data_IF_754089126854
#
_entry.id   IF_754089126854
#
_cell.length_a   1.000
_cell.length_b   1.000
_cell.length_c   1.000
_cell.angle_alpha   90.00
_cell.angle_beta   90.00
_cell.angle_gamma   90.00
#
_symmetry.space_group_name_H-M   'P 1'
#
loop_
_entity.id
_entity.type
_entity.pdbx_description
1 polymer ?
2 polymer ?
3 polymer ?
4 non-polymer ?
5 water ?
#
# COMPACT_ATOMS: atom_id res chain seq x y z
N UNK A 31 29.83 -8.95 6.40
CA UNK A 31 29.22 -8.15 5.32
C UNK A 31 27.70 -7.98 5.50
N UNK A 32 27.08 -8.85 6.28
CA UNK A 32 25.65 -8.73 6.57
C UNK A 32 25.47 -7.58 7.55
N UNK A 33 24.39 -6.80 7.37
CA UNK A 33 24.15 -5.62 8.19
C UNK A 33 22.81 -5.65 8.90
N UNK A 34 22.70 -4.90 10.00
CA UNK A 34 21.46 -4.81 10.77
C UNK A 34 20.84 -3.42 10.55
N UNK A 35 19.50 -3.38 10.47
CA UNK A 35 18.77 -2.13 10.23
C UNK A 35 17.56 -2.03 11.12
N UNK A 36 17.29 -0.84 11.67
CA UNK A 36 16.06 -0.67 12.46
C UNK A 36 15.45 0.70 12.12
N UNK A 37 14.14 0.84 12.31
CA UNK A 37 13.44 2.06 11.95
C UNK A 37 14.04 3.31 12.61
N UNK A 38 14.25 4.37 11.80
CA UNK A 38 14.77 5.63 12.32
C UNK A 38 13.74 6.36 13.19
N UNK A 39 12.43 6.07 13.01
CA UNK A 39 11.40 6.69 13.81
C UNK A 39 11.21 5.75 14.99
N UNK A 40 11.94 6.07 16.07
CA UNK A 40 12.02 5.20 17.23
C UNK A 40 10.63 4.75 17.79
N UNK A 41 9.59 5.61 17.84
CA UNK A 41 8.28 5.12 18.35
C UNK A 41 7.58 4.08 17.44
N UNK A 42 8.02 3.97 16.18
CA UNK A 42 7.45 3.00 15.24
C UNK A 42 8.19 1.67 15.23
N UNK A 43 9.29 1.54 15.99
CA UNK A 43 10.00 0.28 16.08
C UNK A 43 9.17 -0.78 16.79
N UNK A 44 9.39 -2.05 16.42
CA UNK A 44 8.74 -3.18 17.07
C UNK A 44 9.82 -4.17 17.49
N UNK A 45 10.60 -3.83 18.53
CA UNK A 45 11.68 -4.74 18.95
C UNK A 45 11.23 -6.14 19.32
N UNK A 46 12.11 -7.11 19.14
CA UNK A 46 11.81 -8.49 19.51
C UNK A 46 11.40 -9.39 18.36
N UNK A 47 11.15 -8.81 17.17
CA UNK A 47 10.80 -9.56 15.96
C UNK A 47 11.65 -9.02 14.83
N UNK A 48 12.32 -9.93 14.12
CA UNK A 48 13.29 -9.55 13.09
C UNK A 48 13.06 -10.28 11.80
N UNK A 49 13.25 -9.57 10.68
CA UNK A 49 13.17 -10.18 9.37
C UNK A 49 14.60 -10.47 8.93
N UNK A 50 14.92 -11.77 8.79
CA UNK A 50 16.24 -12.18 8.34
C UNK A 50 16.14 -12.40 6.85
N UNK A 51 16.85 -11.56 6.07
CA UNK A 51 16.81 -11.60 4.62
C UNK A 51 18.04 -12.27 4.11
N UNK A 52 17.86 -13.34 3.31
CA UNK A 52 18.99 -14.07 2.78
C UNK A 52 19.35 -13.58 1.38
N UNK A 53 20.54 -13.94 0.91
CA UNK A 53 21.03 -13.51 -0.39
C UNK A 53 20.11 -13.96 -1.51
N UNK A 54 20.12 -13.19 -2.59
CA UNK A 54 19.32 -13.46 -3.77
C UNK A 54 19.66 -14.85 -4.32
N UNK A 55 18.65 -15.60 -4.69
CA UNK A 55 18.80 -16.96 -5.20
C UNK A 55 18.95 -18.03 -4.11
N UNK A 56 18.89 -17.65 -2.80
CA UNK A 56 18.89 -18.66 -1.74
C UNK A 56 17.57 -19.47 -1.87
N UNK A 57 17.69 -20.79 -1.86
CA UNK A 57 16.55 -21.67 -2.02
C UNK A 57 15.77 -21.83 -0.71
N UNK A 58 14.47 -22.13 -0.80
CA UNK A 58 13.62 -22.35 0.38
C UNK A 58 14.22 -23.41 1.34
N UNK A 59 14.79 -24.51 0.80
CA UNK A 59 15.40 -25.53 1.64
C UNK A 59 16.55 -24.94 2.49
N UNK A 60 17.33 -24.05 1.88
CA UNK A 60 18.47 -23.39 2.54
C UNK A 60 17.92 -22.39 3.58
N UNK A 61 16.83 -21.66 3.25
CA UNK A 61 16.23 -20.75 4.23
C UNK A 61 15.74 -21.49 5.48
N UNK A 62 15.05 -22.63 5.28
CA UNK A 62 14.56 -23.43 6.41
C UNK A 62 15.72 -23.96 7.26
N UNK A 63 16.80 -24.44 6.62
CA UNK A 63 17.94 -24.96 7.35
C UNK A 63 18.62 -23.85 8.14
N UNK A 64 18.71 -22.65 7.56
CA UNK A 64 19.35 -21.52 8.24
C UNK A 64 18.52 -21.10 9.45
N UNK A 65 17.18 -21.11 9.32
CA UNK A 65 16.30 -20.80 10.45
C UNK A 65 16.50 -21.82 11.58
N UNK A 66 16.59 -23.12 11.24
CA UNK A 66 16.78 -24.15 12.27
C UNK A 66 18.19 -24.01 12.90
N UNK A 67 19.19 -23.62 12.12
CA UNK A 67 20.56 -23.42 12.63
C UNK A 67 20.56 -22.25 13.64
N UNK A 68 19.82 -21.16 13.33
CA UNK A 68 19.71 -20.04 14.26
C UNK A 68 19.07 -20.52 15.57
N UNK A 69 17.98 -21.30 15.47
CA UNK A 69 17.32 -21.78 16.71
C UNK A 69 18.25 -22.64 17.54
N UNK A 70 19.04 -23.52 16.86
CA UNK A 70 19.93 -24.42 17.60
C UNK A 70 21.09 -23.66 18.24
N UNK A 71 21.67 -22.69 17.51
CA UNK A 71 22.77 -21.89 18.04
C UNK A 71 22.28 -21.01 19.19
N UNK A 72 21.06 -20.44 19.05
CA UNK A 72 20.49 -19.61 20.11
C UNK A 72 20.25 -20.47 21.35
N UNK A 73 19.74 -21.70 21.16
CA UNK A 73 19.45 -22.58 22.30
C UNK A 73 20.72 -22.97 23.06
N UNK A 74 21.87 -23.09 22.36
CA UNK A 74 23.15 -23.39 23.03
C UNK A 74 23.52 -22.26 24.03
N UNK A 75 23.06 -21.03 23.75
CA UNK A 75 23.27 -19.86 24.61
C UNK A 75 22.13 -19.62 25.62
N UNK A 76 21.15 -20.51 25.66
CA UNK A 76 20.02 -20.45 26.58
C UNK A 76 18.87 -19.57 26.15
N UNK A 77 18.81 -19.22 24.86
CA UNK A 77 17.74 -18.37 24.36
C UNK A 77 16.68 -19.13 23.60
N UNK A 78 15.40 -18.80 23.84
CA UNK A 78 14.27 -19.34 23.10
C UNK A 78 14.08 -18.49 21.87
N UNK A 79 13.71 -19.12 20.76
CA UNK A 79 13.41 -18.40 19.55
C UNK A 79 12.16 -19.03 18.93
N UNK A 80 11.46 -18.26 18.11
CA UNK A 80 10.30 -18.79 17.41
C UNK A 80 10.36 -18.35 15.97
N UNK A 81 10.28 -19.31 15.04
CA UNK A 81 10.27 -18.97 13.62
C UNK A 81 8.81 -18.75 13.22
N UNK A 82 8.40 -17.51 13.03
CA UNK A 82 7.00 -17.18 12.72
C UNK A 82 6.60 -17.48 11.27
N UNK A 83 7.56 -17.34 10.36
CA UNK A 83 7.28 -17.49 8.94
C UNK A 83 8.58 -17.71 8.19
N UNK A 84 8.54 -18.53 7.13
CA UNK A 84 9.70 -18.68 6.26
C UNK A 84 9.29 -18.12 4.90
N UNK A 85 10.00 -17.12 4.41
CA UNK A 85 9.73 -16.44 3.15
C UNK A 85 10.33 -17.13 1.95
N UNK A 86 9.59 -17.13 0.86
CA UNK A 86 10.06 -17.60 -0.44
C UNK A 86 9.06 -17.10 -1.52
N UNK A 87 9.57 -16.68 -2.67
CA UNK A 87 8.72 -16.16 -3.73
C UNK A 87 9.12 -14.78 -4.19
N UNK A 88 9.48 -13.90 -3.24
CA UNK A 88 9.94 -12.55 -3.59
C UNK A 88 11.36 -12.44 -2.97
N UNK A 89 11.42 -12.54 -1.66
CA UNK A 89 12.68 -12.45 -0.92
C UNK A 89 12.81 -13.72 -0.13
N UNK A 90 14.00 -14.35 -0.18
CA UNK A 90 14.21 -15.52 0.69
C UNK A 90 14.59 -15.08 2.10
N UNK A 91 14.14 -15.82 3.11
CA UNK A 91 14.48 -15.52 4.49
C UNK A 91 13.44 -16.01 5.45
N UNK A 92 13.37 -15.39 6.62
CA UNK A 92 12.41 -15.80 7.63
C UNK A 92 12.17 -14.72 8.64
N UNK A 93 11.06 -14.84 9.36
CA UNK A 93 10.65 -13.91 10.39
C UNK A 93 10.87 -14.63 11.71
N UNK A 94 11.63 -14.02 12.62
CA UNK A 94 11.93 -14.69 13.88
C UNK A 94 11.62 -13.81 15.08
N UNK A 95 11.00 -14.39 16.11
CA UNK A 95 10.78 -13.72 17.38
C UNK A 95 11.89 -14.18 18.30
N UNK A 96 12.76 -13.23 18.68
CA UNK A 96 13.90 -13.57 19.52
C UNK A 96 14.47 -12.32 20.14
N UNK A 97 15.30 -12.49 21.15
CA UNK A 97 16.02 -11.37 21.75
C UNK A 97 16.99 -10.76 20.73
N UNK A 98 17.06 -9.44 20.72
CA UNK A 98 18.03 -8.74 19.90
C UNK A 98 19.46 -9.05 20.32
N UNK A 99 19.67 -9.65 21.53
CA UNK A 99 21.01 -10.09 21.95
C UNK A 99 21.62 -11.06 20.92
N UNK A 100 20.77 -11.80 20.19
CA UNK A 100 21.26 -12.78 19.22
C UNK A 100 21.61 -12.20 17.85
N UNK A 101 21.50 -10.88 17.65
CA UNK A 101 21.76 -10.30 16.33
C UNK A 101 23.20 -10.47 15.82
N UNK A 102 24.24 -10.33 16.69
CA UNK A 102 25.63 -10.54 16.22
C UNK A 102 25.79 -11.98 15.69
N UNK A 103 25.21 -12.94 16.43
CA UNK A 103 25.25 -14.35 16.05
C UNK A 103 24.48 -14.55 14.72
N UNK A 104 23.28 -13.99 14.63
CA UNK A 104 22.43 -14.20 13.45
C UNK A 104 23.05 -13.63 12.18
N UNK A 105 23.79 -12.51 12.30
CA UNK A 105 24.42 -11.92 11.10
C UNK A 105 25.55 -12.77 10.54
N UNK A 106 26.07 -13.72 11.34
CA UNK A 106 27.14 -14.61 10.87
C UNK A 106 26.61 -15.92 10.25
N UNK A 107 25.28 -16.12 10.24
CA UNK A 107 24.70 -17.35 9.67
C UNK A 107 24.96 -17.40 8.16
N UNK A 108 25.04 -18.61 7.59
CA UNK A 108 25.26 -18.70 6.14
C UNK A 108 24.10 -18.09 5.37
N UNK A 109 24.41 -17.46 4.23
CA UNK A 109 23.46 -16.87 3.29
C UNK A 109 22.87 -15.56 3.73
N UNK A 110 23.14 -15.06 4.96
CA UNK A 110 22.48 -13.81 5.39
C UNK A 110 22.94 -12.61 4.58
N UNK A 111 21.98 -11.81 4.12
CA UNK A 111 22.24 -10.57 3.39
C UNK A 111 22.10 -9.41 4.41
N UNK A 112 20.96 -9.34 5.12
CA UNK A 112 20.78 -8.31 6.15
C UNK A 112 19.62 -8.70 7.06
N UNK A 113 19.51 -8.03 8.21
CA UNK A 113 18.45 -8.28 9.16
C UNK A 113 17.81 -6.98 9.50
N UNK A 114 16.48 -6.95 9.50
CA UNK A 114 15.74 -5.73 9.82
C UNK A 114 14.79 -5.94 10.98
N UNK A 115 14.82 -5.06 11.98
CA UNK A 115 13.86 -5.16 13.10
C UNK A 115 12.49 -4.78 12.54
N UNK A 116 11.43 -5.47 13.00
CA UNK A 116 10.09 -5.15 12.51
C UNK A 116 9.69 -3.73 12.95
N UNK A 117 8.75 -3.13 12.24
CA UNK A 117 8.30 -1.79 12.53
C UNK A 117 6.86 -1.59 12.06
N UNK A 118 6.22 -0.52 12.51
CA UNK A 118 4.82 -0.29 12.18
C UNK A 118 4.58 0.36 10.82
N UNK A 119 3.41 0.09 10.22
CA UNK A 119 2.90 0.80 9.04
C UNK A 119 1.51 1.30 9.43
N UNK A 120 1.07 2.39 8.81
CA UNK A 120 -0.20 3.00 9.18
C UNK A 120 -1.03 3.34 7.96
N UNK A 121 -2.37 3.24 8.13
CA UNK A 121 -3.32 3.63 7.09
C UNK A 121 -3.12 5.11 6.76
N UNK A 122 -3.09 5.45 5.47
CA UNK A 122 -2.94 6.83 5.05
C UNK A 122 -4.28 7.41 4.53
N UNK B 1 -23.60 17.24 -10.17
CA UNK B 1 -24.24 15.92 -10.10
C UNK B 1 -23.26 14.74 -10.15
N UNK B 2 -21.95 15.00 -10.05
CA UNK B 2 -20.92 13.96 -10.07
C UNK B 2 -19.91 14.30 -8.98
N UNK B 3 -19.30 13.32 -8.25
CA UNK B 3 -18.28 13.69 -7.25
C UNK B 3 -17.15 14.47 -7.91
N UNK B 4 -16.68 15.56 -7.27
CA UNK B 4 -15.68 16.45 -7.84
C UNK B 4 -14.46 15.74 -8.40
N UNK B 5 -14.03 14.69 -7.70
CA UNK B 5 -12.83 13.93 -8.04
C UNK B 5 -12.99 13.13 -9.32
N UNK B 6 -14.20 12.58 -9.57
CA UNK B 6 -14.43 11.85 -10.82
C UNK B 6 -14.51 12.83 -12.02
N UNK B 7 -15.02 14.04 -11.78
CA UNK B 7 -15.03 15.08 -12.81
C UNK B 7 -13.57 15.49 -13.09
N UNK B 8 -12.77 15.67 -12.03
CA UNK B 8 -11.36 16.08 -12.17
C UNK B 8 -10.49 15.14 -12.98
N UNK B 9 -10.70 13.83 -12.84
CA UNK B 9 -9.90 12.87 -13.60
C UNK B 9 -10.44 12.66 -15.04
N UNK B 10 -11.58 13.26 -15.38
CA UNK B 10 -12.14 13.15 -16.73
C UNK B 10 -11.50 14.23 -17.57
N UNK B 11 -11.00 13.91 -18.78
CA UNK B 11 -10.47 14.97 -19.66
C UNK B 11 -11.43 16.16 -19.83
N UNK B 12 -10.93 17.40 -19.82
CA UNK B 12 -11.83 18.56 -19.87
C UNK B 12 -12.73 18.64 -21.11
N UNK B 13 -12.26 18.17 -22.26
CA UNK B 13 -13.05 18.20 -23.49
C UNK B 13 -14.12 17.10 -23.47
N UNK B 20 -19.07 8.74 -18.14
CA UNK B 20 -18.52 7.86 -17.11
C UNK B 20 -18.41 6.44 -17.61
N UNK B 21 -17.17 5.94 -17.84
CA UNK B 21 -16.99 4.55 -18.31
C UNK B 21 -17.67 3.56 -17.38
N UNK B 22 -18.59 2.75 -17.91
CA UNK B 22 -19.40 1.88 -17.03
C UNK B 22 -18.77 0.57 -16.59
N UNK B 23 -17.72 0.12 -17.27
CA UNK B 23 -17.11 -1.18 -16.95
C UNK B 23 -15.59 -1.12 -17.15
N UNK B 24 -15.00 0.03 -16.84
CA UNK B 24 -13.57 0.22 -17.04
C UNK B 24 -12.69 -0.64 -16.17
N UNK B 25 -11.57 -1.10 -16.74
CA UNK B 25 -10.57 -1.88 -16.03
C UNK B 25 -10.86 -3.36 -15.85
N UNK B 26 -11.82 -3.91 -16.64
CA UNK B 26 -12.24 -5.30 -16.43
C UNK B 26 -11.18 -6.39 -16.65
N UNK B 27 -10.09 -6.11 -17.37
CA UNK B 27 -9.05 -7.14 -17.55
C UNK B 27 -8.09 -7.25 -16.35
N UNK B 28 -8.19 -6.30 -15.41
CA UNK B 28 -7.21 -6.16 -14.34
C UNK B 28 -7.76 -6.57 -13.01
N UNK B 29 -6.89 -7.16 -12.18
CA UNK B 29 -7.28 -7.51 -10.83
C UNK B 29 -6.49 -6.58 -9.93
N UNK B 30 -7.17 -5.90 -9.03
CA UNK B 30 -6.51 -5.00 -8.09
C UNK B 30 -6.44 -5.65 -6.72
N UNK B 31 -5.24 -5.86 -6.15
CA UNK B 31 -5.10 -6.40 -4.80
C UNK B 31 -5.05 -5.22 -3.85
N UNK B 32 -5.75 -5.31 -2.72
CA UNK B 32 -5.78 -4.22 -1.75
C UNK B 32 -5.25 -4.75 -0.43
N UNK B 33 -4.16 -4.14 0.10
CA UNK B 33 -3.59 -4.54 1.39
C UNK B 33 -4.02 -3.43 2.33
N UNK B 34 -5.01 -3.71 3.20
CA UNK B 34 -5.61 -2.63 3.98
C UNK B 34 -6.28 -3.23 5.24
N UNK B 35 -7.28 -2.54 5.79
CA UNK B 35 -8.04 -3.04 6.92
C UNK B 35 -9.01 -4.14 6.41
N UNK B 36 -9.86 -4.68 7.32
CA UNK B 36 -10.96 -5.53 6.91
C UNK B 36 -11.93 -4.67 6.06
N UNK B 37 -12.75 -5.32 5.23
CA UNK B 37 -13.69 -4.59 4.38
C UNK B 37 -15.10 -5.12 4.58
N UNK B 38 -16.08 -4.26 4.37
CA UNK B 38 -17.49 -4.69 4.46
C UNK B 38 -17.85 -5.18 3.08
N UNK B 39 -17.55 -6.46 2.81
CA UNK B 39 -17.71 -7.01 1.47
C UNK B 39 -19.15 -7.10 0.98
N UNK B 40 -20.14 -6.96 1.87
CA UNK B 40 -21.53 -6.98 1.42
C UNK B 40 -22.11 -5.57 1.24
N UNK B 41 -21.27 -4.50 1.34
CA UNK B 41 -21.73 -3.14 1.08
C UNK B 41 -22.15 -3.07 -0.40
N UNK B 42 -23.35 -2.55 -0.69
CA UNK B 42 -23.86 -2.51 -2.07
C UNK B 42 -22.91 -1.90 -3.09
N UNK B 43 -22.06 -0.96 -2.66
CA UNK B 43 -21.12 -0.30 -3.56
C UNK B 43 -20.06 -1.26 -4.10
N UNK B 44 -19.64 -2.24 -3.30
CA UNK B 44 -18.56 -3.14 -3.71
C UNK B 44 -18.91 -4.62 -3.67
N UNK B 45 -20.15 -4.99 -3.28
CA UNK B 45 -20.54 -6.39 -3.20
C UNK B 45 -20.36 -7.09 -4.55
N UNK B 46 -19.73 -8.26 -4.56
CA UNK B 46 -19.51 -8.99 -5.80
C UNK B 46 -18.30 -8.51 -6.59
N UNK B 47 -17.78 -7.30 -6.27
CA UNK B 47 -16.59 -6.76 -6.97
C UNK B 47 -15.31 -7.05 -6.19
N UNK B 48 -15.42 -7.25 -4.88
CA UNK B 48 -14.28 -7.56 -4.05
C UNK B 48 -14.38 -8.97 -3.48
N UNK B 49 -13.33 -9.76 -3.64
CA UNK B 49 -13.22 -11.11 -3.08
C UNK B 49 -12.33 -10.97 -1.86
N UNK B 50 -12.83 -11.35 -0.69
CA UNK B 50 -12.05 -11.28 0.54
C UNK B 50 -11.21 -12.54 0.62
N UNK B 51 -9.88 -12.40 0.52
CA UNK B 51 -9.00 -13.56 0.61
C UNK B 51 -8.98 -14.06 2.08
N UNK B 52 -8.42 -15.25 2.33
CA UNK B 52 -8.30 -15.71 3.72
C UNK B 52 -7.11 -15.05 4.44
N UNK B 53 -6.40 -14.10 3.79
CA UNK B 53 -5.21 -13.51 4.37
C UNK B 53 -5.48 -12.50 5.47
N UNK B 54 -4.84 -12.71 6.63
CA UNK B 54 -4.91 -11.76 7.72
C UNK B 54 -3.59 -11.83 8.51
N UNK B 55 -2.92 -10.69 8.67
CA UNK B 55 -1.72 -10.65 9.50
C UNK B 55 -1.67 -9.24 10.06
N UNK B 56 -2.18 -9.07 11.30
CA UNK B 56 -2.29 -7.75 11.92
C UNK B 56 -1.82 -7.77 13.35
N UNK B 57 -1.28 -6.64 13.83
CA UNK B 57 -0.91 -6.56 15.24
C UNK B 57 -2.15 -6.31 16.11
N UNK B 58 -2.06 -6.64 17.42
CA UNK B 58 -3.17 -6.37 18.34
C UNK B 58 -3.40 -4.86 18.49
N UNK B 59 -4.66 -4.44 18.70
CA UNK B 59 -4.95 -3.02 18.89
C UNK B 59 -4.37 -2.53 20.22
N UNK B 60 -4.08 -1.23 20.29
CA UNK B 60 -3.55 -0.60 21.50
C UNK B 60 -4.71 -0.27 22.42
N UNK B 61 -4.52 -0.50 23.71
CA UNK B 61 -5.55 -0.28 24.72
C UNK B 61 -6.26 -1.58 25.08
N UNK B 62 -6.14 -2.00 26.33
CA UNK B 62 -6.73 -3.26 26.80
C UNK B 62 -8.25 -3.35 26.65
N UNK B 63 -8.97 -2.20 26.64
CA UNK B 63 -10.43 -2.26 26.52
C UNK B 63 -10.96 -1.90 25.12
N UNK B 64 -10.20 -2.19 24.05
CA UNK B 64 -10.65 -1.88 22.69
C UNK B 64 -11.89 -2.67 22.26
N UNK B 65 -12.87 -1.99 21.62
CA UNK B 65 -14.09 -2.65 21.14
C UNK B 65 -14.05 -2.84 19.62
N UNK B 66 -14.02 -4.10 19.16
CA UNK B 66 -13.94 -4.38 17.74
C UNK B 66 -15.29 -4.27 17.04
N UNK B 67 -15.69 -3.07 16.63
CA UNK B 67 -16.95 -2.89 15.92
C UNK B 67 -16.67 -2.96 14.44
N UNK B 68 -17.36 -3.85 13.71
CA UNK B 68 -17.13 -4.01 12.27
C UNK B 68 -17.22 -2.70 11.49
N UNK B 69 -18.23 -1.85 11.77
CA UNK B 69 -18.37 -0.57 11.06
C UNK B 69 -17.12 0.30 11.17
N UNK B 70 -16.45 0.26 12.34
CA UNK B 70 -15.23 1.04 12.55
C UNK B 70 -14.01 0.32 11.97
N UNK B 71 -13.86 -0.99 12.25
CA UNK B 71 -12.73 -1.78 11.74
C UNK B 71 -12.63 -1.72 10.20
N UNK B 72 -13.79 -1.77 9.52
CA UNK B 72 -13.86 -1.82 8.06
C UNK B 72 -13.81 -0.46 7.33
N UNK B 73 -13.80 0.64 8.08
CA UNK B 73 -13.95 1.98 7.47
C UNK B 73 -12.97 2.30 6.32
N UNK B 74 -11.66 2.20 6.60
CA UNK B 74 -10.66 2.62 5.64
C UNK B 74 -10.69 1.80 4.36
N UNK B 75 -10.60 0.49 4.51
CA UNK B 75 -10.54 -0.39 3.35
C UNK B 75 -11.81 -0.38 2.51
N UNK B 76 -12.98 -0.28 3.17
CA UNK B 76 -14.24 -0.25 2.41
C UNK B 76 -14.32 0.99 1.52
N UNK B 77 -13.90 2.15 2.06
CA UNK B 77 -13.92 3.38 1.29
C UNK B 77 -12.98 3.28 0.09
N UNK B 78 -11.76 2.74 0.31
CA UNK B 78 -10.79 2.61 -0.78
C UNK B 78 -11.20 1.61 -1.86
N UNK B 79 -11.83 0.51 -1.45
CA UNK B 79 -12.35 -0.45 -2.44
C UNK B 79 -13.43 0.23 -3.32
N UNK B 80 -14.23 1.10 -2.71
CA UNK B 80 -15.24 1.87 -3.42
C UNK B 80 -14.61 2.85 -4.38
N UNK B 81 -13.54 3.56 -3.95
CA UNK B 81 -12.86 4.51 -4.84
C UNK B 81 -12.32 3.80 -6.10
N UNK B 82 -11.77 2.59 -5.92
CA UNK B 82 -11.24 1.86 -7.08
C UNK B 82 -12.33 1.32 -8.00
N UNK B 83 -13.30 0.57 -7.45
CA UNK B 83 -14.23 -0.16 -8.30
C UNK B 83 -15.70 0.03 -8.01
N UNK B 84 -16.06 0.92 -7.10
CA UNK B 84 -17.44 1.07 -6.67
C UNK B 84 -18.47 1.29 -7.78
N UNK B 85 -19.64 0.67 -7.61
CA UNK B 85 -20.74 0.75 -8.57
C UNK B 85 -21.11 2.16 -8.96
N UNK B 86 -21.29 3.04 -7.96
CA UNK B 86 -21.72 4.41 -8.19
C UNK B 86 -20.60 5.44 -8.22
N UNK B 87 -19.58 5.27 -7.37
CA UNK B 87 -18.57 6.30 -7.19
C UNK B 87 -17.12 5.85 -7.48
N UNK B 88 -16.97 4.69 -8.10
CA UNK B 88 -15.64 4.16 -8.39
C UNK B 88 -15.04 4.64 -9.69
N UNK B 89 -13.72 4.54 -9.80
CA UNK B 89 -13.00 4.97 -10.99
C UNK B 89 -13.09 3.89 -12.08
N UNK B 90 -12.77 2.63 -11.74
CA UNK B 90 -12.71 1.51 -12.70
C UNK B 90 -13.80 0.53 -12.32
N UNK B 91 -15.01 0.79 -12.80
CA UNK B 91 -16.19 0.05 -12.38
C UNK B 91 -16.24 -1.42 -12.82
N UNK B 92 -15.35 -1.83 -13.70
CA UNK B 92 -15.28 -3.22 -14.13
C UNK B 92 -14.14 -4.01 -13.51
N UNK B 93 -13.25 -3.34 -12.74
CA UNK B 93 -12.12 -4.04 -12.14
C UNK B 93 -12.52 -4.95 -11.00
N UNK B 94 -11.93 -6.13 -10.96
CA UNK B 94 -12.13 -7.05 -9.84
C UNK B 94 -11.09 -6.72 -8.78
N UNK B 95 -11.46 -6.88 -7.51
CA UNK B 95 -10.52 -6.63 -6.43
C UNK B 95 -10.38 -7.84 -5.52
N UNK B 96 -9.20 -8.03 -4.92
CA UNK B 96 -8.97 -9.06 -3.93
C UNK B 96 -8.39 -8.35 -2.72
N UNK B 97 -8.94 -8.59 -1.53
CA UNK B 97 -8.48 -7.87 -0.33
C UNK B 97 -7.72 -8.77 0.62
N UNK B 98 -6.64 -8.22 1.20
CA UNK B 98 -5.82 -8.87 2.21
C UNK B 98 -5.84 -7.94 3.41
N UNK B 99 -6.00 -8.51 4.61
CA UNK B 99 -6.03 -7.68 5.81
C UNK B 99 -4.63 -7.59 6.41
N UNK B 100 -4.02 -6.42 6.32
CA UNK B 100 -2.72 -6.17 6.95
C UNK B 100 -2.79 -4.97 7.96
N UNK B 101 -3.96 -4.33 8.11
CA UNK B 101 -4.12 -3.24 9.06
C UNK B 101 -5.24 -3.61 10.03
N UNK B 102 -4.99 -3.36 11.31
CA UNK B 102 -5.97 -3.69 12.33
C UNK B 102 -7.11 -2.66 12.42
N UNK B 103 -7.96 -2.73 13.47
CA UNK B 103 -9.10 -1.82 13.59
C UNK B 103 -8.72 -0.37 13.77
N UNK B 104 -7.48 -0.10 14.22
CA UNK B 104 -6.96 1.25 14.39
C UNK B 104 -6.11 1.70 13.18
N UNK B 105 -6.08 0.89 12.11
CA UNK B 105 -5.35 1.22 10.90
C UNK B 105 -3.86 0.96 11.02
N UNK B 106 -3.43 0.13 11.97
CA UNK B 106 -2.00 -0.14 12.16
C UNK B 106 -1.65 -1.57 11.71
N UNK B 107 -0.51 -1.69 11.07
CA UNK B 107 0.02 -2.96 10.62
C UNK B 107 1.50 -3.04 10.91
N UNK B 108 2.15 -4.07 10.39
CA UNK B 108 3.59 -4.22 10.55
C UNK B 108 4.24 -4.37 9.18
N UNK B 109 5.55 -4.09 9.13
CA UNK B 109 6.30 -4.34 7.90
C UNK B 109 6.27 -5.87 7.62
N UNK B 110 6.45 -6.69 8.65
CA UNK B 110 6.47 -8.17 8.43
C UNK B 110 5.14 -8.68 7.88
N UNK B 111 4.03 -8.14 8.39
CA UNK B 111 2.72 -8.54 7.90
C UNK B 111 2.53 -8.14 6.45
N UNK B 112 2.98 -6.94 6.10
CA UNK B 112 2.90 -6.42 4.73
C UNK B 112 3.78 -7.30 3.79
N UNK B 113 4.98 -7.68 4.25
CA UNK B 113 5.86 -8.56 3.45
C UNK B 113 5.18 -9.90 3.18
N UNK B 114 4.57 -10.47 4.24
CA UNK B 114 3.88 -11.77 4.09
C UNK B 114 2.69 -11.61 3.11
N UNK B 115 2.01 -10.46 3.16
CA UNK B 115 0.91 -10.19 2.24
C UNK B 115 1.38 -10.06 0.80
N UNK B 116 2.47 -9.33 0.55
CA UNK B 116 3.02 -9.21 -0.82
C UNK B 116 3.42 -10.61 -1.35
N UNK B 117 3.98 -11.46 -0.47
CA UNK B 117 4.33 -12.82 -0.86
C UNK B 117 3.08 -13.62 -1.23
N UNK B 118 2.00 -13.44 -0.45
CA UNK B 118 0.74 -14.15 -0.70
C UNK B 118 0.17 -13.78 -2.08
N UNK B 119 0.32 -12.51 -2.49
CA UNK B 119 -0.18 -12.07 -3.81
C UNK B 119 0.58 -12.80 -4.91
N UNK B 120 1.93 -12.82 -4.83
CA UNK B 120 2.73 -13.48 -5.85
C UNK B 120 2.44 -14.98 -5.89
N UNK B 121 2.30 -15.61 -4.71
CA UNK B 121 1.98 -17.05 -4.67
C UNK B 121 0.62 -17.32 -5.30
N UNK B 122 -0.36 -16.45 -5.02
CA UNK B 122 -1.70 -16.60 -5.58
C UNK B 122 -1.65 -16.50 -7.11
N UNK B 123 -0.84 -15.58 -7.61
CA UNK B 123 -0.71 -15.35 -9.03
C UNK B 123 -0.10 -16.56 -9.71
N UNK B 124 0.95 -17.14 -9.13
CA UNK B 124 1.61 -18.30 -9.73
C UNK B 124 0.68 -19.51 -9.84
N UNK B 125 -0.21 -19.67 -8.85
CA UNK B 125 -1.13 -20.81 -8.75
C UNK B 125 -2.28 -20.68 -9.74
N UNK B 126 -2.78 -19.44 -9.94
CA UNK B 126 -3.92 -19.24 -10.82
C UNK B 126 -3.79 -17.88 -11.52
N UNK B 127 -2.93 -17.81 -12.55
CA UNK B 127 -2.73 -16.52 -13.22
C UNK B 127 -3.97 -16.03 -13.92
N UNK B 128 -4.18 -14.72 -13.85
CA UNK B 128 -5.27 -14.06 -14.54
C UNK B 128 -4.62 -12.95 -15.43
N UNK B 129 -5.19 -11.73 -15.53
CA UNK B 129 -4.61 -10.69 -16.35
C UNK B 129 -3.59 -9.88 -15.58
N UNK B 130 -3.31 -8.67 -16.07
CA UNK B 130 -2.38 -7.79 -15.32
C UNK B 130 -2.88 -7.52 -13.90
N UNK B 131 -1.93 -7.44 -12.96
CA UNK B 131 -2.23 -7.17 -11.57
C UNK B 131 -1.77 -5.76 -11.19
N UNK B 132 -2.59 -5.10 -10.36
CA UNK B 132 -2.26 -3.80 -9.74
C UNK B 132 -2.36 -4.05 -8.24
N UNK B 133 -1.33 -3.67 -7.46
CA UNK B 133 -1.38 -3.85 -6.02
C UNK B 133 -1.44 -2.46 -5.39
N UNK B 134 -2.48 -2.18 -4.62
CA UNK B 134 -2.65 -0.90 -3.93
C UNK B 134 -2.23 -1.06 -2.46
N UNK B 135 -1.25 -0.22 -2.03
CA UNK B 135 -0.65 -0.16 -0.68
C UNK B 135 -0.95 1.21 -0.09
N UNK B 136 -2.14 1.35 0.51
CA UNK B 136 -2.54 2.67 1.02
C UNK B 136 -2.07 2.86 2.46
N UNK B 137 -0.77 2.66 2.65
CA UNK B 137 -0.17 2.65 3.96
C UNK B 137 1.26 3.15 3.89
N UNK B 138 1.80 3.51 5.04
CA UNK B 138 3.18 4.00 5.11
C UNK B 138 3.75 3.77 6.47
N UNK B 139 5.04 3.49 6.50
CA UNK B 139 5.85 3.45 7.72
C UNK B 139 7.15 4.18 7.43
N UNK B 140 8.11 4.06 8.32
CA UNK B 140 9.42 4.68 8.08
C UNK B 140 10.14 3.93 6.98
N UNK B 141 11.17 4.56 6.40
CA UNK B 141 12.02 3.93 5.37
C UNK B 141 12.43 2.52 5.80
N UNK B 142 12.15 1.52 4.93
CA UNK B 142 12.41 0.14 5.28
C UNK B 142 13.13 -0.50 4.11
N UNK B 143 14.38 -0.93 4.34
CA UNK B 143 15.14 -1.59 3.28
C UNK B 143 14.39 -2.84 2.80
N UNK B 144 13.84 -3.60 3.75
CA UNK B 144 13.19 -4.87 3.35
C UNK B 144 11.86 -4.64 2.61
N UNK B 145 11.03 -3.69 3.08
CA UNK B 145 9.77 -3.45 2.38
C UNK B 145 10.03 -2.90 0.96
N UNK B 146 11.05 -2.00 0.81
CA UNK B 146 11.37 -1.49 -0.52
C UNK B 146 11.87 -2.62 -1.41
N UNK B 147 12.69 -3.54 -0.83
CA UNK B 147 13.23 -4.66 -1.62
C UNK B 147 12.10 -5.56 -2.08
N UNK B 148 11.14 -5.87 -1.20
CA UNK B 148 10.04 -6.78 -1.59
C UNK B 148 9.19 -6.14 -2.69
N UNK B 149 8.98 -4.83 -2.60
CA UNK B 149 8.22 -4.10 -3.60
C UNK B 149 8.96 -4.08 -4.92
N UNK B 150 10.28 -3.88 -4.89
CA UNK B 150 11.10 -3.86 -6.09
C UNK B 150 11.04 -5.23 -6.78
N UNK B 151 11.15 -6.30 -6.00
CA UNK B 151 11.12 -7.67 -6.54
C UNK B 151 9.76 -7.96 -7.17
N UNK B 152 8.65 -7.53 -6.50
CA UNK B 152 7.32 -7.83 -7.07
C UNK B 152 7.11 -7.01 -8.36
N UNK B 153 7.59 -5.76 -8.41
CA UNK B 153 7.50 -4.95 -9.63
C UNK B 153 8.34 -5.58 -10.77
N UNK B 154 9.54 -6.03 -10.46
CA UNK B 154 10.41 -6.69 -11.45
C UNK B 154 9.78 -7.99 -11.97
N UNK B 155 8.94 -8.64 -11.14
CA UNK B 155 8.21 -9.87 -11.56
C UNK B 155 7.02 -9.54 -12.49
N UNK B 156 6.77 -8.26 -12.77
CA UNK B 156 5.71 -7.84 -13.70
C UNK B 156 4.44 -7.32 -13.06
N UNK B 157 4.44 -7.07 -11.75
CA UNK B 157 3.23 -6.59 -11.07
C UNK B 157 3.32 -5.06 -10.87
N UNK B 158 2.22 -4.33 -11.08
CA UNK B 158 2.23 -2.86 -10.91
C UNK B 158 1.87 -2.54 -9.46
N UNK B 159 2.70 -1.74 -8.77
CA UNK B 159 2.41 -1.37 -7.38
C UNK B 159 2.15 0.13 -7.28
N UNK B 160 1.11 0.51 -6.55
CA UNK B 160 0.76 1.91 -6.34
C UNK B 160 0.67 2.10 -4.84
N UNK B 161 1.28 3.19 -4.32
CA UNK B 161 1.23 3.43 -2.87
C UNK B 161 0.94 4.88 -2.56
N UNK B 162 0.48 5.11 -1.32
CA UNK B 162 0.25 6.46 -0.83
C UNK B 162 1.62 7.13 -0.59
N UNK B 163 1.71 8.44 -0.87
CA UNK B 163 2.98 9.16 -0.58
C UNK B 163 3.22 9.33 0.92
N UNK B 164 2.13 9.33 1.70
CA UNK B 164 2.18 9.55 3.14
C UNK B 164 1.58 10.90 3.47
N UNK B 165 1.02 11.03 4.69
CA UNK B 165 0.26 12.20 5.12
C UNK B 165 1.05 13.00 6.17
N UNK B 166 2.36 13.08 6.02
CA UNK B 166 3.19 13.72 7.06
C UNK B 166 3.76 15.09 6.70
N UNK B 167 3.31 15.69 5.57
CA UNK B 167 3.78 16.98 5.04
C UNK B 167 5.31 17.00 5.05
N UNK B 168 5.89 15.90 4.52
CA UNK B 168 7.32 15.65 4.61
C UNK B 168 7.81 15.03 3.30
N UNK B 169 9.12 14.84 3.19
CA UNK B 169 9.72 14.22 2.01
C UNK B 169 9.34 12.74 2.01
N UNK B 170 8.64 12.30 0.93
CA UNK B 170 8.20 10.90 0.81
C UNK B 170 9.38 9.92 0.82
N UNK B 171 10.61 10.39 0.51
CA UNK B 171 11.75 9.47 0.50
C UNK B 171 12.09 8.90 1.89
N UNK B 172 11.53 9.49 2.96
CA UNK B 172 11.81 9.01 4.31
C UNK B 172 10.81 7.97 4.79
N UNK B 173 9.88 7.53 3.88
CA UNK B 173 8.84 6.59 4.22
C UNK B 173 8.84 5.41 3.25
N UNK B 174 8.22 4.31 3.67
CA UNK B 174 8.08 3.15 2.79
C UNK B 174 6.65 2.65 2.86
N UNK B 175 6.14 2.08 1.76
CA UNK B 175 6.78 1.88 0.45
C UNK B 175 6.92 3.09 -0.43
N UNK B 176 6.50 4.30 0.04
CA UNK B 176 6.60 5.50 -0.79
C UNK B 176 7.98 5.70 -1.46
N UNK B 177 9.04 5.40 -0.73
CA UNK B 177 10.41 5.61 -1.23
C UNK B 177 10.92 4.57 -2.22
N UNK B 178 10.17 3.49 -2.47
CA UNK B 178 10.64 2.49 -3.44
C UNK B 178 10.46 3.06 -4.88
N UNK B 179 11.56 3.27 -5.64
CA UNK B 179 11.41 3.86 -7.00
C UNK B 179 10.55 3.05 -7.99
N UNK B 180 10.48 1.71 -7.81
CA UNK B 180 9.69 0.85 -8.70
C UNK B 180 8.17 0.93 -8.44
N UNK B 181 7.77 1.57 -7.36
CA UNK B 181 6.36 1.72 -6.98
C UNK B 181 5.87 3.11 -7.45
N UNK B 182 4.63 3.20 -7.93
CA UNK B 182 4.07 4.48 -8.31
C UNK B 182 3.58 5.12 -7.01
N UNK B 183 4.18 6.26 -6.63
CA UNK B 183 3.92 6.93 -5.35
C UNK B 183 3.06 8.15 -5.58
N UNK B 184 1.93 8.24 -4.88
CA UNK B 184 0.92 9.24 -5.18
C UNK B 184 0.62 10.19 -4.05
N UNK B 185 0.80 11.48 -4.32
CA UNK B 185 0.44 12.53 -3.38
C UNK B 185 -1.02 12.93 -3.54
N UNK B 186 -1.54 13.78 -2.63
CA UNK B 186 -2.94 14.18 -2.70
C UNK B 186 -3.12 15.64 -3.01
N UNK B 187 -4.06 15.94 -3.93
CA UNK B 187 -4.47 17.32 -4.22
C UNK B 187 -5.97 17.48 -3.97
N UNK B 188 -6.42 18.73 -3.73
CA UNK B 188 -7.81 19.01 -3.43
C UNK B 188 -8.60 19.57 -4.64
N UNK B 189 -9.85 20.01 -4.43
CA UNK B 189 -10.69 20.54 -5.53
C UNK B 189 -10.14 21.81 -6.18
N UNK B 190 -9.24 22.50 -5.48
CA UNK B 190 -8.59 23.68 -6.05
C UNK B 190 -7.22 23.29 -6.70
N UNK B 191 -6.96 21.97 -6.88
CA UNK B 191 -5.74 21.36 -7.38
C UNK B 191 -4.53 21.68 -6.53
N UNK B 192 -4.73 22.01 -5.25
CA UNK B 192 -3.63 22.32 -4.36
C UNK B 192 -3.30 21.15 -3.44
N UNK B 193 -2.06 21.04 -2.93
CA UNK B 193 -1.72 19.91 -2.04
C UNK B 193 -2.63 19.86 -0.82
N UNK B 194 -3.06 18.66 -0.41
CA UNK B 194 -4.02 18.55 0.68
C UNK B 194 -3.42 18.81 2.06
N UNK B 195 -4.09 19.61 2.88
CA UNK B 195 -3.67 19.80 4.26
C UNK B 195 -4.55 18.86 5.10
N UNK B 196 -3.95 18.17 6.07
CA UNK B 196 -4.62 17.21 6.95
C UNK B 196 -4.21 17.60 8.37
N UNK B 197 -5.03 18.44 9.02
CA UNK B 197 -4.71 18.98 10.34
C UNK B 197 -3.50 19.87 10.23
N UNK B 198 -2.47 19.62 11.06
CA UNK B 198 -1.21 20.36 10.94
C UNK B 198 -0.25 19.72 9.93
N UNK B 199 -0.61 18.56 9.37
CA UNK B 199 0.23 17.90 8.38
C UNK B 199 -0.45 17.99 6.99
N UNK B 200 -0.30 16.98 6.16
CA UNK B 200 -0.83 17.01 4.81
C UNK B 200 -0.08 16.09 3.89
N UNK B 201 -0.33 16.20 2.57
CA UNK B 201 0.38 15.27 1.65
C UNK B 201 1.90 15.41 1.72
N UNK B 202 2.60 14.28 1.55
CA UNK B 202 4.02 14.27 1.37
C UNK B 202 4.35 14.78 -0.04
N UNK B 203 5.62 15.03 -0.27
CA UNK B 203 6.10 15.65 -1.50
C UNK B 203 7.54 15.18 -1.79
N UNK B 204 8.20 15.81 -2.77
CA UNK B 204 9.59 15.48 -3.07
C UNK B 204 9.82 14.57 -4.26
N UNK B 205 11.07 14.18 -4.48
CA UNK B 205 11.47 13.41 -5.66
C UNK B 205 10.97 11.97 -5.71
N UNK B 206 10.51 11.43 -4.57
CA UNK B 206 9.98 10.09 -4.55
C UNK B 206 8.50 10.04 -4.93
N UNK B 207 7.83 11.21 -5.08
CA UNK B 207 6.43 11.22 -5.49
C UNK B 207 6.41 11.22 -7.02
N UNK B 208 5.59 10.36 -7.64
CA UNK B 208 5.49 10.31 -9.09
C UNK B 208 4.46 11.30 -9.62
N UNK B 209 3.34 11.42 -8.92
CA UNK B 209 2.28 12.32 -9.32
C UNK B 209 1.27 12.49 -8.17
N UNK B 210 0.36 13.43 -8.33
CA UNK B 210 -0.71 13.68 -7.37
C UNK B 210 -2.04 13.25 -7.97
N UNK B 211 -3.05 13.10 -7.13
CA UNK B 211 -4.38 12.74 -7.59
C UNK B 211 -5.37 13.23 -6.52
N UNK B 212 -6.66 13.33 -6.85
CA UNK B 212 -7.64 13.83 -5.88
C UNK B 212 -7.60 13.08 -4.55
N UNK B 213 -7.49 13.82 -3.43
CA UNK B 213 -7.38 13.18 -2.14
C UNK B 213 -8.01 13.93 -0.99
N UNK B 214 -8.98 14.81 -1.29
CA UNK B 214 -9.68 15.53 -0.23
C UNK B 214 -11.18 15.44 -0.48
N UNK B 215 -11.97 15.14 0.55
CA UNK B 215 -13.43 15.09 0.46
C UNK B 215 -13.89 14.18 -0.68
N UNK B 216 -13.37 12.94 -0.66
CA UNK B 216 -13.68 11.94 -1.69
C UNK B 216 -14.88 11.12 -1.26
N UNK B 217 -15.99 11.21 -2.00
CA UNK B 217 -17.17 10.40 -1.71
C UNK B 217 -16.85 8.94 -1.97
N UNK B 218 -17.18 8.09 -1.03
CA UNK B 218 -16.95 6.65 -1.18
C UNK B 218 -17.76 5.84 -0.19
N UNK B 219 -17.80 4.52 -0.38
CA UNK B 219 -18.57 3.65 0.49
C UNK B 219 -18.23 3.83 1.98
N UNK B 220 -19.27 3.97 2.80
CA UNK B 220 -19.12 4.05 4.25
C UNK B 220 -19.57 2.71 4.85
N UNK B 221 -18.76 2.14 5.73
CA UNK B 221 -19.11 0.89 6.41
C UNK B 221 -20.16 1.08 7.52
N UNK B 222 -20.73 2.31 7.66
CA UNK B 222 -21.77 2.53 8.69
C UNK B 222 -23.09 1.84 8.35
N UNK B 223 -23.34 1.57 7.06
CA UNK B 223 -24.52 0.87 6.59
C UNK B 223 -24.30 0.40 5.15
N UNK B 224 -25.08 -0.61 4.70
CA UNK B 224 -24.88 -1.24 3.39
C UNK B 224 -25.04 -0.33 2.18
N UNK B 225 -25.68 0.85 2.33
CA UNK B 225 -25.80 1.79 1.21
C UNK B 225 -25.22 3.19 1.52
N UNK B 226 -24.57 3.34 2.68
CA UNK B 226 -24.06 4.61 3.15
C UNK B 226 -22.82 5.05 2.41
N UNK B 227 -22.63 6.38 2.31
CA UNK B 227 -21.46 6.99 1.68
C UNK B 227 -20.91 8.04 2.63
N UNK B 228 -19.59 8.25 2.57
CA UNK B 228 -18.94 9.25 3.40
C UNK B 228 -17.75 9.82 2.63
N UNK B 229 -17.38 11.07 2.93
CA UNK B 229 -16.20 11.66 2.31
C UNK B 229 -15.00 11.42 3.23
N UNK B 230 -13.85 11.08 2.62
CA UNK B 230 -12.59 10.88 3.34
C UNK B 230 -11.47 11.57 2.57
N UNK B 231 -10.37 11.87 3.27
CA UNK B 231 -9.23 12.54 2.67
C UNK B 231 -7.94 11.83 3.07
N UNK B 232 -6.95 11.92 2.20
CA UNK B 232 -5.66 11.32 2.48
C UNK B 232 -4.94 10.86 1.23
N UNK B 233 -3.63 10.56 1.36
CA UNK B 233 -2.90 10.03 0.21
C UNK B 233 -3.34 8.61 -0.13
N UNK B 234 -4.05 7.91 0.79
CA UNK B 234 -4.62 6.58 0.45
C UNK B 234 -5.67 6.79 -0.65
N UNK B 235 -6.55 7.79 -0.49
CA UNK B 235 -7.59 8.05 -1.49
C UNK B 235 -6.99 8.45 -2.83
N UNK B 236 -5.90 9.25 -2.80
CA UNK B 236 -5.25 9.67 -4.03
C UNK B 236 -4.63 8.42 -4.71
N UNK B 237 -3.98 7.55 -3.93
CA UNK B 237 -3.37 6.33 -4.50
C UNK B 237 -4.48 5.44 -5.10
N UNK B 238 -5.66 5.37 -4.46
CA UNK B 238 -6.76 4.55 -5.01
C UNK B 238 -7.20 5.08 -6.38
N UNK B 239 -7.22 6.43 -6.58
CA UNK B 239 -7.54 6.98 -7.90
C UNK B 239 -6.53 6.50 -8.96
N UNK B 240 -5.23 6.51 -8.63
CA UNK B 240 -4.21 6.08 -9.57
C UNK B 240 -4.29 4.59 -9.81
N UNK B 241 -4.63 3.79 -8.78
CA UNK B 241 -4.80 2.34 -9.02
C UNK B 241 -5.99 2.14 -10.01
N UNK B 242 -7.06 2.92 -9.85
CA UNK B 242 -8.20 2.81 -10.79
C UNK B 242 -7.82 3.25 -12.19
N UNK B 243 -7.09 4.38 -12.32
CA UNK B 243 -6.67 4.88 -13.63
C UNK B 243 -5.71 3.88 -14.29
N UNK B 244 -4.80 3.27 -13.50
CA UNK B 244 -3.85 2.29 -14.02
C UNK B 244 -4.64 1.06 -14.50
N UNK B 245 -5.67 0.62 -13.74
CA UNK B 245 -6.48 -0.53 -14.16
C UNK B 245 -7.17 -0.24 -15.50
N UNK B 246 -7.67 1.00 -15.67
CA UNK B 246 -8.29 1.40 -16.95
C UNK B 246 -7.27 1.41 -18.08
N UNK B 247 -6.07 1.96 -17.82
CA UNK B 247 -5.04 2.04 -18.87
C UNK B 247 -4.55 0.66 -19.27
N UNK B 248 -4.31 -0.21 -18.28
CA UNK B 248 -3.84 -1.58 -18.57
C UNK B 248 -4.95 -2.41 -19.24
N UNK B 249 -6.22 -2.15 -18.91
CA UNK B 249 -7.29 -2.92 -19.54
C UNK B 249 -7.42 -2.53 -21.02
N UNK B 250 -7.19 -1.25 -21.36
CA UNK B 250 -7.24 -0.80 -22.76
C UNK B 250 -5.98 -1.22 -23.53
N UNK B 251 -4.82 -1.26 -22.85
CA UNK B 251 -3.55 -1.62 -23.48
C UNK B 251 -2.85 -2.65 -22.59
N UNK B 252 -3.31 -3.92 -22.62
CA UNK B 252 -2.77 -4.93 -21.68
C UNK B 252 -1.30 -5.29 -21.83
N UNK B 253 -0.69 -4.98 -22.96
CA UNK B 253 0.72 -5.31 -23.17
C UNK B 253 1.68 -4.26 -22.59
N UNK B 254 1.16 -3.15 -22.02
CA UNK B 254 2.04 -2.10 -21.48
C UNK B 254 3.00 -2.63 -20.43
N UNK B 255 4.29 -2.25 -20.52
CA UNK B 255 5.24 -2.61 -19.46
C UNK B 255 5.03 -1.55 -18.32
N UNK B 256 5.68 -1.75 -17.15
CA UNK B 256 5.60 -0.77 -16.07
C UNK B 256 6.13 0.61 -16.54
N UNK B 257 7.26 0.63 -17.27
CA UNK B 257 7.81 1.90 -17.74
C UNK B 257 6.85 2.63 -18.67
N UNK B 258 6.19 1.87 -19.57
CA UNK B 258 5.24 2.46 -20.50
C UNK B 258 4.02 3.00 -19.76
N UNK B 259 3.53 2.26 -18.76
CA UNK B 259 2.38 2.70 -17.98
C UNK B 259 2.70 4.01 -17.24
N UNK B 260 3.90 4.10 -16.66
CA UNK B 260 4.31 5.32 -15.96
C UNK B 260 4.33 6.52 -16.92
N UNK B 261 4.80 6.29 -18.15
CA UNK B 261 4.83 7.31 -19.20
C UNK B 261 3.41 7.77 -19.55
N UNK B 262 2.44 6.84 -19.63
CA UNK B 262 1.04 7.17 -19.92
C UNK B 262 0.44 8.00 -18.79
N UNK B 263 0.71 7.61 -17.54
CA UNK B 263 0.17 8.36 -16.39
C UNK B 263 0.67 9.82 -16.41
N UNK B 264 1.94 10.02 -16.73
CA UNK B 264 2.52 11.37 -16.79
C UNK B 264 1.94 12.13 -17.97
N UNK B 265 1.92 11.49 -19.15
CA UNK B 265 1.41 12.14 -20.35
C UNK B 265 -0.02 12.63 -20.21
N UNK B 266 -0.91 11.81 -19.62
CA UNK B 266 -2.31 12.19 -19.51
C UNK B 266 -2.64 13.05 -18.28
N UNK B 267 -1.67 13.26 -17.37
CA UNK B 267 -1.89 14.11 -16.20
C UNK B 267 -2.06 15.58 -16.60
N UNK B 268 -2.77 16.33 -15.76
CA UNK B 268 -2.89 17.77 -15.87
C UNK B 268 -1.55 18.32 -15.38
N UNK B 269 -0.97 19.28 -16.12
CA UNK B 269 0.35 19.81 -15.77
C UNK B 269 0.34 21.24 -15.29
N UNK B 270 1.22 21.53 -14.32
CA UNK B 270 1.43 22.86 -13.73
C UNK B 270 0.21 23.52 -13.10
N UNK B 271 -0.72 22.71 -12.55
CA UNK B 271 -1.89 23.28 -11.88
C UNK B 271 -1.68 23.46 -10.35
N UNK B 272 -0.63 22.85 -9.78
CA UNK B 272 -0.35 22.99 -8.35
C UNK B 272 0.50 24.26 -8.08
N UNK B 273 0.17 25.06 -7.04
CA UNK B 273 0.99 26.23 -6.71
C UNK B 273 2.10 25.66 -5.85
N UNK B 274 3.31 25.65 -6.39
CA UNK B 274 4.47 25.08 -5.72
C UNK B 274 4.86 25.80 -4.43
N UNK B 275 4.33 27.01 -4.17
CA UNK B 275 4.64 27.73 -2.93
C UNK B 275 4.24 26.98 -1.66
N UNK B 276 3.32 26.00 -1.77
CA UNK B 276 2.89 25.18 -0.63
C UNK B 276 4.02 24.28 -0.15
N UNK B 277 4.89 23.81 -1.07
CA UNK B 277 5.98 22.92 -0.69
C UNK B 277 7.14 23.71 -0.15
N UNK B 278 7.98 23.12 0.72
CA UNK B 278 9.20 23.82 1.14
C UNK B 278 10.07 24.20 -0.06
N UNK B 279 10.74 25.34 0.02
CA UNK B 279 11.54 25.90 -1.08
C UNK B 279 12.37 24.91 -1.88
N UNK B 280 13.20 24.11 -1.22
CA UNK B 280 14.08 23.18 -1.94
C UNK B 280 13.34 22.00 -2.58
N UNK B 281 12.07 21.77 -2.21
CA UNK B 281 11.31 20.65 -2.75
C UNK B 281 10.51 21.00 -4.02
N UNK B 282 10.38 22.29 -4.33
CA UNK B 282 9.59 22.74 -5.48
C UNK B 282 10.07 22.19 -6.81
N UNK B 283 11.38 22.22 -7.06
CA UNK B 283 11.89 21.68 -8.34
C UNK B 283 11.93 20.16 -8.36
N UNK B 284 11.89 19.50 -7.19
CA UNK B 284 11.97 18.05 -7.09
C UNK B 284 10.58 17.37 -7.12
N UNK B 285 9.51 18.12 -6.85
CA UNK B 285 8.16 17.56 -6.77
C UNK B 285 7.46 17.71 -8.11
N UNK B 286 6.97 16.60 -8.68
CA UNK B 286 6.33 16.66 -9.99
C UNK B 286 5.01 17.42 -9.93
N UNK B 287 4.82 18.39 -10.84
CA UNK B 287 3.60 19.18 -10.84
C UNK B 287 2.65 18.53 -11.80
N UNK B 288 2.04 17.42 -11.35
CA UNK B 288 1.17 16.57 -12.16
C UNK B 288 -0.04 16.10 -11.35
N UNK B 289 -1.25 16.20 -11.92
CA UNK B 289 -2.45 15.67 -11.27
C UNK B 289 -3.06 14.64 -12.23
N UNK B 290 -3.14 13.39 -11.78
CA UNK B 290 -3.60 12.27 -12.60
C UNK B 290 -4.92 12.50 -13.29
N UNK B 291 -5.08 11.91 -14.48
CA UNK B 291 -6.33 11.97 -15.24
C UNK B 291 -6.41 10.79 -16.19
N UNK B 292 -7.63 10.40 -16.53
CA UNK B 292 -7.87 9.31 -17.48
C UNK B 292 -7.51 9.78 -18.90
N UNK B 293 -7.15 8.84 -19.77
CA UNK B 293 -6.96 9.19 -21.19
C UNK B 293 -8.33 9.38 -21.86
N UNK B 294 -8.39 10.12 -22.98
CA UNK B 294 -9.70 10.34 -23.64
C UNK B 294 -10.33 9.07 -24.21
CA UNK C 1 -17.98 17.03 -1.59
C UNK C 1 -17.95 16.40 -0.19
N UNK C 2 -17.81 17.25 0.81
CA UNK C 2 -17.72 16.83 2.20
C UNK C 2 -19.05 16.43 2.84
N UNK C 3 -19.07 15.28 3.53
CA UNK C 3 -20.25 14.90 4.29
C UNK C 3 -20.44 13.42 4.46
N UNK C 4 -21.70 13.03 4.76
CA UNK C 4 -22.10 11.66 5.03
C UNK C 4 -23.55 11.52 4.55
N UNK C 5 -23.89 10.39 3.92
CA UNK C 5 -25.24 10.22 3.36
C UNK C 5 -25.67 8.77 3.51
N UNK C 6 -26.97 8.51 3.68
CA UNK C 6 -27.45 7.13 3.81
C UNK C 6 -27.57 6.37 2.49
N UNK C 7 -27.42 7.07 1.36
CA UNK C 7 -27.44 6.51 0.00
C UNK C 7 -26.42 7.31 -0.84
N UNK C 8 -26.17 6.89 -2.10
CA UNK C 8 -25.25 7.62 -2.97
C UNK C 8 -25.77 9.04 -3.20
N UNK C 9 -25.06 10.06 -2.66
CA UNK C 9 -25.51 11.47 -2.71
C UNK C 9 -25.82 12.02 -4.11
N UNK C 10 -25.11 11.57 -5.14
CA UNK C 10 -25.31 12.09 -6.49
C UNK C 10 -26.41 11.35 -7.28
N UNK C 11 -27.12 10.41 -6.65
X LIG D 1 25.62 -0.55 11.53
X LIG D 1 24.80 0.25 12.37
X LIG D 1 24.94 -1.87 11.25
X LIG D 1 24.11 -1.75 10.08
X LIG D 1 25.95 -2.98 11.04
X LIG D 1 25.28 -4.22 11.04
#
# INVERSE_FOLDING_TARGET
QEDEDGDYEELVLALRSEEDGLAEAPEHGTTATFHRCAKDPWRLPGTYVVVLKEETHLSQSERTARRLQAQAARRGYLTKILHVFHGLLPGFLVKMSGDLLELALKLPHVDYIEEDSSVFAQ
SIPWNLERITPPRYRADEYQPPDGGSLVEVYLLDTSIQSDHREIEGRVMVTDFENVPEEDGTRFHRQASKCDSHGTHLAGVVSGRDAGVAKGASMRSLRVLNCQGKGTVSGTLIGLEFIRKSQLVQPVGPLVVLLPLAGGYSRVLNAACQRLARAGVVLVTAAGNFRDDACLYSPASAPEVITVGATNAQDQPVTLGTLGTNFGRCVDLFAPGEDIIGASSDCSTCFVSQSGTSQAAAHVAGIAAMMLSAEPELTLAELRQRLIHFSAKDVINEAWFPEDQRVLTPNLVAALPPSTHGAGNSHHHHHH
XKAXXPTYXCA
GOL C1 O1 C2 O2 C3 O3
#
